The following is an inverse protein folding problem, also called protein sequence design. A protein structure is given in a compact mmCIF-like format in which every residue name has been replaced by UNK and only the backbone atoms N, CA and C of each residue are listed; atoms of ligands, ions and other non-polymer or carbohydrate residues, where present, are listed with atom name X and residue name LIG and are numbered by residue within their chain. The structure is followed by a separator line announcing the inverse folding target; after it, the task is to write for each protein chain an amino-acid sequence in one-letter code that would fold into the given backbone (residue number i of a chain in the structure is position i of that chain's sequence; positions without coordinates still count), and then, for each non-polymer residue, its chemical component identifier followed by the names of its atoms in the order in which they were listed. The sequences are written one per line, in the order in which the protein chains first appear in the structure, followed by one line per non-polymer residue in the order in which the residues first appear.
data_IF_515441308881
#
_entry.id   IF_515441308881
#
_cell.length_a   1.000
_cell.length_b   1.000
_cell.length_c   1.000
_cell.angle_alpha   90.00
_cell.angle_beta   90.00
_cell.angle_gamma   90.00
#
_symmetry.space_group_name_H-M   'P 1'
#
loop_
_entity.id
_entity.type
_entity.pdbx_description
1 polymer ?
#
# COMPACT_ATOMS: atom_id res chain seq x y z
N UNK A 1 6.82 1.89 14.96
CA UNK A 1 5.66 1.48 14.30
C UNK A 1 5.68 2.44 12.87
N UNK A 2 5.90 1.35 11.76
CA UNK A 2 5.84 1.54 10.48
C UNK A 2 4.95 2.45 9.75
N UNK A 3 5.26 2.77 8.60
CA UNK A 3 3.80 3.84 8.13
C UNK A 3 4.01 3.99 6.60
N UNK A 4 3.46 3.87 5.63
CA UNK A 4 2.71 4.10 4.50
C UNK A 4 2.80 5.43 3.64
N UNK A 5 3.40 5.97 2.58
CA UNK A 5 3.00 7.24 1.82
C UNK A 5 2.54 6.68 0.67
N UNK A 6 1.21 7.64 0.24
CA UNK A 6 1.48 7.37 -0.96
C UNK A 6 0.69 8.62 -1.88
N UNK A 7 1.44 8.81 -2.81
CA UNK A 7 1.02 10.10 -3.92
C UNK A 7 0.72 9.73 -5.08
N UNK A 8 -0.53 10.57 -5.93
CA UNK A 8 -0.80 10.54 -6.82
C UNK A 8 -1.44 12.00 -7.33
N UNK A 9 -1.12 11.87 -8.81
CA UNK A 9 -1.25 13.01 -9.89
C UNK A 9 -2.85 12.66 -10.08
N UNK A 10 -3.60 13.25 -9.67
CA UNK A 10 -5.21 13.14 -10.26
C UNK A 10 -5.17 14.34 -11.79
N UNK A 11 -4.51 13.83 -12.31
CA UNK A 11 -4.84 14.66 -13.92
C UNK A 11 -3.75 15.83 -14.30
N UNK A 12 -2.86 15.65 -13.06
CA UNK A 12 -1.68 16.82 -13.71
C UNK A 12 -0.54 16.27 -13.26
N UNK A 13 0.71 16.80 -13.59
CA UNK A 13 1.98 16.08 -13.82
C UNK A 13 2.30 15.12 -12.07
N UNK A 14 3.05 13.49 -12.95
CA UNK A 14 3.47 13.09 -11.36
C UNK A 14 3.73 13.80 -10.51
N UNK A 15 4.17 13.48 -9.03
CA UNK A 15 4.54 14.40 -7.67
C UNK A 15 5.84 14.43 -8.22
N UNK A 16 6.68 15.64 -7.87
CA UNK A 16 8.22 16.13 -8.25
C UNK A 16 8.80 14.54 -7.14
N UNK A 17 9.91 13.83 -7.72
CA UNK A 17 10.70 13.39 -6.79
C UNK A 17 10.88 14.41 -4.92
N UNK A 18 11.12 15.73 -5.07
CA UNK A 18 11.84 16.41 -4.06
C UNK A 18 10.66 16.47 -3.31
N UNK A 19 9.17 16.67 -3.92
CA UNK A 19 7.78 16.79 -2.76
C UNK A 19 7.86 15.09 -2.30
N UNK A 20 7.82 14.19 -2.77
CA UNK A 20 7.96 12.76 -2.44
C UNK A 20 9.14 12.45 -1.49
N UNK A 21 10.41 13.08 -1.54
CA UNK A 21 11.05 13.30 -0.95
C UNK A 21 11.02 13.74 0.50
N UNK A 22 10.11 14.93 0.65
CA UNK A 22 10.11 15.68 1.55
C UNK A 22 9.11 15.18 2.30
N UNK A 23 7.86 14.88 1.67
CA UNK A 23 7.02 13.78 2.93
C UNK A 23 7.60 12.91 3.21
N UNK A 24 8.30 11.76 2.47
CA UNK A 24 8.73 10.75 3.21
C UNK A 24 9.93 11.40 4.52
N UNK A 25 10.54 12.19 4.42
CA UNK A 25 10.81 13.07 5.88
C UNK A 25 10.03 13.08 7.11
N UNK A 26 8.73 13.19 6.41
CA UNK A 26 8.07 13.46 7.67
C UNK A 26 7.32 11.82 8.17
N UNK A 27 7.62 10.80 7.59
CA UNK A 27 7.65 9.35 7.83
C UNK A 27 8.96 8.49 8.82
N UNK A 28 9.63 9.48 8.72
CA UNK A 28 11.04 9.08 9.27
C UNK A 28 10.44 8.99 10.81
N UNK A 29 10.13 9.38 11.80
CA UNK A 29 9.36 8.70 12.69
C UNK A 29 9.13 7.52 13.21
N UNK A 30 8.29 6.85 11.58
CA UNK A 30 7.75 5.67 11.77
C UNK A 30 9.06 4.85 11.29
N UNK A 31 9.70 5.29 10.44
CA UNK A 31 10.93 4.41 9.97
C UNK A 31 12.21 4.92 9.19
N UNK A 32 13.29 4.41 9.54
CA UNK A 32 14.20 4.98 8.98
C UNK A 32 14.56 4.58 7.58
N UNK A 33 14.17 3.34 7.65
CA UNK A 33 14.50 2.20 6.08
C UNK A 33 13.44 2.88 5.34
N UNK A 34 13.29 3.60 4.20
CA UNK A 34 12.15 3.75 3.15
C UNK A 34 12.49 2.76 1.70
N UNK A 35 11.43 2.32 1.46
CA UNK A 35 11.22 1.67 -0.08
C UNK A 35 9.77 2.47 -0.71
N UNK A 36 10.56 2.57 -1.51
CA UNK A 36 9.85 3.38 -2.96
C UNK A 36 9.64 2.73 -3.90
N UNK A 37 8.61 2.85 -4.52
CA UNK A 37 8.00 2.59 -6.04
C UNK A 37 7.65 3.63 -6.62
N UNK A 38 8.10 4.04 -7.94
CA UNK A 38 7.19 4.78 -8.59
C UNK A 38 6.88 3.62 -10.02
N UNK A 39 5.18 3.78 -9.67
CA UNK A 39 4.21 3.00 -10.55
C UNK A 39 3.88 4.31 -12.20
N UNK A 40 3.18 3.50 -13.04
CA UNK A 40 2.50 4.38 -13.71
C UNK A 40 3.04 5.49 -14.48
N UNK A 41 4.43 5.08 -14.90
CA UNK A 41 4.98 5.77 -15.64
C UNK A 41 5.16 7.33 -14.88
N UNK A 42 5.09 7.54 -13.16
CA UNK A 42 5.61 8.44 -12.71
C UNK A 42 4.26 8.88 -11.97
N UNK A 43 3.05 8.76 -12.75
CA UNK A 43 1.50 8.89 -12.11
C UNK A 43 1.31 8.69 -10.36
N UNK A 44 2.21 8.14 -10.29
CA UNK A 44 1.79 6.94 -9.03
C UNK A 44 2.86 7.03 -7.98
N UNK A 45 3.92 7.39 -6.74
CA UNK A 45 4.51 7.16 -5.97
C UNK A 45 4.32 6.55 -4.55
N UNK A 46 4.00 5.55 -4.64
CA UNK A 46 4.15 4.27 -3.18
C UNK A 46 5.16 4.22 -2.23
N UNK A 47 5.30 4.15 -1.30
CA UNK A 47 6.57 4.09 -0.09
C UNK A 47 6.14 3.09 1.01
N UNK A 48 6.96 2.87 1.99
CA UNK A 48 7.08 2.92 3.16
C UNK A 48 8.17 3.25 3.77
N UNK A 49 7.61 3.26 5.06
CA UNK A 49 8.80 3.84 6.20
C UNK A 49 8.86 2.52 7.21
N UNK A 50 9.86 1.83 7.58
CA UNK A 50 10.21 1.03 8.45
C UNK A 50 11.35 1.21 9.90
N UNK A 51 11.41 0.48 10.32
CA UNK A 51 12.43 0.57 11.16
C UNK A 51 13.12 -1.20 10.76
N UNK A 52 14.88 -0.65 11.22
CA UNK A 52 15.67 -2.64 10.63
C UNK A 52 15.32 -3.77 11.69
N UNK A 53 14.93 -3.21 12.61
CA UNK A 53 14.49 -4.18 14.08
C UNK A 53 13.24 -4.38 13.58
N UNK A 54 12.14 -4.30 13.17
CA UNK A 54 11.07 -4.79 13.05
C UNK A 54 10.91 -6.36 11.66
N UNK A 55 11.78 -6.09 11.48
CA UNK A 55 12.35 -7.61 10.61
C UNK A 55 13.76 -8.29 10.65
N UNK A 56 14.46 -9.04 11.22
CA UNK A 56 15.16 -10.07 11.61
C UNK A 56 15.51 -11.59 10.82
N UNK A 57 14.92 -11.09 9.61
CA UNK A 57 14.82 -11.53 8.33
C UNK A 57 14.56 -11.41 6.78
N UNK A 58 14.93 -10.33 6.39
CA UNK A 58 14.45 -9.86 5.46
C UNK A 58 13.15 -8.91 4.24
N UNK A 59 12.40 -9.45 3.45
CA UNK A 59 11.72 -8.30 2.72
C UNK A 59 10.28 -8.84 2.88
N UNK A 60 10.09 -9.73 3.47
CA UNK A 60 8.92 -10.63 3.93
C UNK A 60 8.16 -10.07 5.69
N UNK A 61 7.52 -8.71 5.28
CA UNK A 61 7.26 -7.89 6.70
C UNK A 61 5.96 -7.49 6.32
N UNK A 62 5.43 -7.32 7.30
CA UNK A 62 3.39 -6.26 7.00
C UNK A 62 3.26 -5.34 6.91
N UNK A 63 4.80 -4.78 6.13
CA UNK A 63 5.23 -3.46 5.95
C UNK A 63 5.90 -3.75 4.43
N UNK A 64 4.91 -3.48 3.54
CA UNK A 64 5.86 -3.73 2.28
C UNK A 64 4.93 -2.85 0.74
N UNK A 65 5.95 -1.83 -0.20
CA UNK A 65 5.28 -1.78 -1.27
C UNK A 65 5.51 -2.78 -2.30
N UNK A 66 4.87 -3.19 -3.05
CA UNK A 66 5.34 -4.06 -4.71
C UNK A 66 3.91 -3.89 -5.24
N UNK A 67 4.63 -4.42 -6.61
CA UNK A 67 3.59 -3.99 -8.22
C UNK A 67 3.28 -5.42 -8.85
N UNK A 68 2.36 -5.82 -9.11
CA UNK A 68 1.93 -6.69 -10.36
C UNK A 68 1.15 -6.34 -11.45
N UNK A 69 1.57 -6.14 -12.44
CA UNK A 69 1.46 -5.54 -13.67
C UNK A 69 1.17 -4.01 -13.63
N UNK A 70 -0.21 -3.48 -13.78
CA UNK A 70 -0.42 -1.97 -13.59
C UNK A 70 -0.97 -1.74 -11.92
N UNK A 71 -0.95 -2.52 -11.39
CA UNK A 71 -1.54 -2.94 -9.65
C UNK A 71 -0.55 -2.19 -9.30
N UNK A 72 -0.47 -1.19 -8.13
CA UNK A 72 0.88 -1.24 -7.33
C UNK A 72 0.37 -0.74 -6.08
N UNK A 73 0.50 -1.74 -4.85
CA UNK A 73 0.02 -1.57 -3.49
C UNK A 73 1.43 -1.13 -2.12
N UNK A 74 1.08 -0.16 -1.65
CA UNK A 74 1.92 0.04 0.00
C UNK A 74 0.56 -0.61 0.81
N UNK A 75 1.49 -1.31 1.63
CA UNK A 75 0.62 -1.60 2.83
C UNK A 75 1.64 -1.35 3.95
N UNK A 76 0.93 -1.85 4.92
CA UNK A 76 1.37 -2.16 6.48
C UNK A 76 0.15 -3.05 7.35
N UNK A 77 -0.05 -4.02 7.15
CA UNK A 77 -0.41 -5.03 7.48
C UNK A 77 -0.49 -6.43 7.85
N UNK A 78 -0.87 -6.99 8.58
CA UNK A 78 -0.70 -8.19 9.48
C UNK A 78 -2.47 -9.00 8.93
N UNK A 79 -2.36 -9.56 8.25
CA UNK A 79 -3.08 -10.74 8.01
C UNK A 79 -3.71 -11.85 8.61
N UNK A 80 -4.54 -12.69 9.11
CA UNK A 80 -4.26 -13.44 10.50
C UNK A 80 -4.56 -14.58 9.52
N UNK A 81 -5.67 -14.57 8.69
CA UNK A 81 -6.17 -15.93 7.75
C UNK A 81 -5.65 -16.00 6.43
N UNK A 82 -4.49 -15.94 6.44
CA UNK A 82 -4.00 -15.63 4.91
C UNK A 82 -3.79 -17.16 4.00
N UNK A 83 -4.05 -18.73 5.06
CA UNK A 83 -4.31 -20.07 4.00
C UNK A 83 -5.37 -19.82 3.75
N UNK A 84 -6.93 -19.42 3.86
CA UNK A 84 -7.77 -19.46 4.02
C UNK A 84 -8.42 -18.68 3.20
N UNK A 85 -7.54 -16.83 2.95
CA UNK A 85 -7.56 -16.22 1.91
C UNK A 85 -6.85 -16.92 0.57
N UNK A 86 -5.61 -17.05 0.53
CA UNK A 86 -5.24 -17.75 -0.81
C UNK A 86 -5.64 -19.08 -1.49
N UNK A 87 -6.97 -19.59 -0.45
CA UNK A 87 -7.81 -20.62 -0.80
C UNK A 87 -8.86 -20.32 -1.73
N UNK A 88 -9.74 -19.34 -1.01
CA UNK A 88 -10.40 -18.05 -1.71
C UNK A 88 -10.46 -17.47 -3.33
N UNK A 89 -8.93 -16.71 -3.27
CA UNK A 89 -8.33 -16.37 -4.22
C UNK A 89 -8.03 -17.49 -5.29
N UNK A 90 -7.41 -18.71 -5.10
CA UNK A 90 -7.15 -19.75 -6.17
C UNK A 90 -8.64 -20.30 -6.48
N UNK A 91 -9.72 -19.91 -5.65
CA UNK A 91 -11.24 -20.44 -6.40
C UNK A 91 -11.72 -19.51 -6.86
N UNK A 92 -11.65 -18.38 -6.60
CA UNK A 92 -11.65 -17.02 -7.92
C UNK A 92 -10.43 -17.06 -9.34
N UNK A 93 -9.80 -17.91 -9.61
CA UNK A 93 -8.66 -18.36 -10.29
C UNK A 93 -7.87 -17.24 -10.55
N UNK A 94 -7.25 -16.36 -9.22
CA UNK A 94 -6.62 -15.56 -9.53
C UNK A 94 -4.90 -16.18 -8.52
N UNK A 95 -3.96 -15.60 -9.59
CA UNK A 95 -2.68 -16.13 -8.61
C UNK A 95 -2.38 -15.38 -8.00
N UNK A 96 -1.75 -15.75 -6.94
CA UNK A 96 -1.02 -14.99 -5.86
C UNK A 96 0.65 -14.81 -6.20
N UNK A 97 1.16 -13.90 -6.44
CA UNK A 97 2.76 -13.67 -6.64
C UNK A 97 3.13 -13.24 -5.51
N UNK A 98 3.82 -14.05 -4.89
CA UNK A 98 4.59 -13.40 -3.58
C UNK A 98 4.02 -14.01 -2.61
N UNK A 99 4.63 -13.33 -1.19
CA UNK A 99 4.45 -14.28 0.15
C UNK A 99 4.15 -13.20 1.08
N UNK A 100 4.21 -11.52 1.04
CA UNK A 100 3.72 -10.63 1.82
C UNK A 100 2.19 -10.50 1.48
N UNK A 101 1.51 -9.64 2.98
CA UNK A 101 0.32 -9.27 3.23
C UNK A 101 -0.16 -8.60 1.87
N UNK A 102 1.20 -7.97 1.08
CA UNK A 102 0.88 -6.43 0.31
C UNK A 102 0.09 -7.54 -1.24
N UNK A 103 0.97 -8.67 -1.34
CA UNK A 103 0.37 -9.31 -2.50
C UNK A 103 -0.78 -10.11 -2.82
N UNK A 104 -1.23 -10.59 -1.22
CA UNK A 104 -2.27 -10.82 -1.20
C UNK A 104 -3.59 -9.63 -1.31
N UNK A 105 -3.09 -8.52 -0.88
CA UNK A 105 -4.39 -7.59 -0.82
C UNK A 105 -4.10 -7.11 -2.52
N UNK A 106 -2.84 -7.36 -3.55
CA UNK A 106 -3.01 -6.97 -4.66
C UNK A 106 -3.98 -8.16 -5.23
N UNK A 107 -3.90 -9.96 -4.66
CA UNK A 107 -4.46 -10.87 -5.38
C UNK A 107 -6.03 -10.32 -5.44
N UNK A 108 -6.46 -9.95 -3.76
CA UNK A 108 -7.71 -9.79 -3.35
C UNK A 108 -8.39 -8.79 -3.71
N UNK A 109 -7.38 -7.83 -4.49
CA UNK A 109 -8.27 -6.60 -5.39
C UNK A 109 -8.87 -6.85 -7.02
N UNK A 110 -7.53 -7.64 -7.59
CA UNK A 110 -8.26 -8.55 -8.36
C UNK A 110 -9.46 -9.31 -8.81
N UNK A 111 -9.51 -10.27 -7.56
CA UNK A 111 -10.62 -10.75 -7.28
C UNK A 111 -12.06 -9.94 -7.07
N UNK A 112 -11.68 -9.07 -6.73
CA UNK A 112 -13.15 -8.84 -5.95
C UNK A 112 -13.32 -7.65 -6.00
N UNK A 113 -12.14 -6.48 -6.45
CA UNK A 113 -12.12 -5.29 -7.25
C UNK A 113 -12.32 -4.33 -5.27
N UNK A 114 -13.05 -2.86 -5.24
CA UNK A 114 -12.92 -2.40 -3.80
C UNK A 114 -13.29 -3.01 -2.80
N UNK A 115 -14.22 -4.11 -2.98
CA UNK A 115 -14.89 -5.09 -2.26
C UNK A 115 -13.76 -6.11 -1.61
N UNK A 116 -12.64 -5.58 -1.76
CA UNK A 116 -11.75 -6.77 -1.59
C UNK A 116 -11.44 -6.52 -0.17
N UNK A 117 -10.99 -5.28 0.25
CA UNK A 117 -11.30 -5.01 2.11
C UNK A 117 -12.51 -5.98 3.08
N UNK A 118 -13.09 -6.36 2.48
CA UNK A 118 -14.58 -7.07 3.22
C UNK A 118 -14.13 -8.36 3.42
N UNK A 119 -13.08 -8.86 2.78
CA UNK A 119 -12.33 -10.42 2.37
C UNK A 119 -10.86 -10.45 3.20
N UNK A 120 -10.76 -9.09 3.94
CA UNK A 120 -9.16 -8.92 4.55
C UNK A 120 -9.89 -9.18 5.95
N UNK A 121 -9.23 -10.22 6.36
CA UNK A 121 -8.93 -10.34 8.47
C UNK A 121 -7.78 -9.65 8.99
N UNK A 122 -7.38 -8.79 9.58
CA UNK A 122 -6.26 -8.47 9.84
C UNK A 122 -6.45 -6.83 10.69
N UNK A 123 -5.10 -6.52 10.97
CA UNK A 123 -4.70 -5.51 11.34
C UNK A 123 -4.54 -4.87 9.91
N UNK A 124 -5.01 -3.75 9.13
CA UNK A 124 -4.43 -3.23 8.19
C UNK A 124 -4.27 -1.53 7.44
N UNK A 125 -3.58 -1.23 6.85
CA UNK A 125 -4.12 0.20 6.41
C UNK A 125 -3.09 0.33 5.29
N UNK A 126 -3.73 0.23 3.60
CA UNK A 126 -2.82 0.18 2.25
C UNK A 126 -3.87 1.43 1.78
N UNK A 127 -2.45 1.32 0.59
CA UNK A 127 -2.85 2.39 -0.69
C UNK A 127 -2.55 1.90 -1.91
N UNK A 128 -3.55 1.30 -2.89
CA UNK A 128 -3.26 1.30 -4.16
C UNK A 128 -3.26 1.58 -5.16
N UNK A 129 -2.70 1.71 -5.69
CA UNK A 129 -3.14 2.12 -7.34
C UNK A 129 -3.69 1.13 -8.83
N UNK A 130 -4.61 1.38 -8.87
CA UNK A 130 -4.58 0.58 -9.90
C UNK A 130 -4.68 1.46 -11.64
N UNK A 131 -3.61 1.13 -12.31
CA UNK A 131 -3.23 1.84 -13.29
C UNK A 131 -4.25 1.95 -14.71
N UNK A 132 -4.58 0.67 -14.83
CA UNK A 132 -5.67 -0.16 -15.35
C UNK A 132 -6.85 1.03 -15.78
N UNK A 133 -7.40 1.34 -14.30
CA UNK A 133 -8.82 1.93 -14.31
C UNK A 133 -8.07 3.66 -13.82
N UNK A 134 -7.00 4.23 -13.64
CA UNK A 134 -6.35 5.27 -13.15
C UNK A 134 -7.19 5.45 -11.38
N UNK A 135 -6.88 4.33 -10.61
CA UNK A 135 -7.52 4.73 -9.56
C UNK A 135 -7.02 4.58 -7.95
N UNK A 136 -7.10 4.86 -7.51
CA UNK A 136 -6.22 4.92 -5.92
C UNK A 136 -7.56 4.19 -5.24
N UNK A 137 -7.43 2.93 -4.61
CA UNK A 137 -8.38 2.47 -3.17
C UNK A 137 -7.26 2.62 -2.42
N UNK A 138 -7.94 3.11 -0.84
CA UNK A 138 -7.21 3.34 0.17
C UNK A 138 -8.55 2.02 1.09
N UNK A 139 -7.92 1.25 1.96
CA UNK A 139 -8.28 0.52 2.83
C UNK A 139 -7.82 0.76 3.87
N UNK A 140 -8.80 0.49 5.10
CA UNK A 140 -8.57 0.30 7.07
C UNK A 140 -8.50 -0.78 7.28
N UNK A 141 -8.53 -1.67 8.34
CA UNK A 141 -9.55 -2.87 9.34
C UNK A 141 -10.31 -2.24 9.86
N UNK A 142 -11.73 -2.58 10.31
CA UNK A 142 -12.60 -2.39 10.76
C UNK A 142 -12.26 -1.64 12.11
N UNK A 143 -11.17 -2.26 13.03
CA UNK A 143 -10.41 -1.34 13.84
C UNK A 143 -9.99 0.04 14.20
N UNK A 144 -9.44 0.10 12.68
CA UNK A 144 -8.15 1.43 12.49
C UNK A 144 -7.20 1.24 12.88
N UNK A 145 -7.15 0.10 13.64
CA UNK A 145 -5.39 -0.01 14.72
C UNK A 145 -4.40 0.70 13.54
N UNK A 146 -4.27 0.66 12.44
CA UNK A 146 -3.05 0.89 11.97
C UNK A 146 -3.94 2.72 11.07
N UNK A 147 -3.57 4.21 11.01
CA UNK A 147 -3.80 5.10 10.65
C UNK A 147 -3.00 5.11 9.39
N UNK A 148 -4.22 5.73 8.61
CA UNK A 148 -4.26 6.32 7.48
C UNK A 148 -5.42 7.73 7.21
N UNK A 149 -4.34 8.70 7.19
CA UNK A 149 -5.08 10.37 6.47
C UNK A 149 -4.91 10.43 5.41
N UNK A 150 -5.53 10.97 4.46
CA UNK A 150 -5.47 11.44 3.31
C UNK A 150 -5.71 13.24 2.95
N UNK A 151 -5.05 13.31 2.25
CA UNK A 151 -5.11 15.35 1.79
C UNK A 151 -5.23 15.28 0.07
N UNK A 152 -6.19 16.37 -0.14
CA UNK A 152 -6.05 16.75 -1.56
C UNK A 152 -5.31 17.65 -1.71
N UNK A 153 -4.73 18.12 -2.85
CA UNK A 153 -4.27 19.67 -2.72
C UNK A 153 -3.89 19.72 -4.54
N UNK A 154 -3.86 20.85 -5.03
CA UNK A 154 -3.82 21.03 -6.18
C UNK A 154 -3.76 20.28 -7.85
N UNK A 155 -4.68 19.39 -7.58
CA UNK A 155 -4.53 17.80 -8.27
C UNK A 155 -3.78 16.42 -7.50
N UNK A 156 -3.21 17.01 -6.78
CA UNK A 156 -2.08 15.49 -5.85
C UNK A 156 -3.23 15.17 -4.73
N UNK A 157 -3.28 13.73 -4.86
CA UNK A 157 -4.06 13.12 -3.90
C UNK A 157 -2.83 12.44 -2.75
N UNK A 158 -2.64 12.55 -1.60
CA UNK A 158 -1.58 12.30 -0.82
C UNK A 158 -2.57 11.33 0.47
N UNK A 159 -1.72 10.18 0.77
CA UNK A 159 -2.00 9.38 1.95
C UNK A 159 -0.90 8.88 2.68
N UNK A 160 -1.00 9.13 4.05
CA UNK A 160 0.05 8.79 4.74
C UNK A 160 -0.34 8.00 5.93
N UNK A 161 0.42 7.39 6.78
CA UNK A 161 0.13 7.08 8.23
C UNK A 161 0.20 8.04 9.11
N UNK A 162 0.89 8.91 8.93
CA UNK A 162 0.97 9.81 10.35
C UNK A 162 0.69 11.67 8.99
N UNK A 163 -0.23 12.49 10.25
CA UNK A 163 -0.06 13.97 9.98
C UNK A 163 1.38 14.21 10.55
N UNK A 164 1.81 15.71 10.22
CA UNK A 164 3.28 16.14 10.84
C UNK A 164 2.84 16.61 12.47
#
# INVERSE_FOLDING_TARGET
MSGILGVFGLGACSPDDRTVRSMLAGLARRGTECNILNAASGEATLATGRFPWEFAGGLSGPVSVVEDGALAVAADAGLYYQRDLRRQLQQAGVPVRGSTPSHLILAAYRAWGERCAERLEGDFAFVLWDGDKRRVVCARDFGGKRPLFHAQFGGTLAVASTIP
#
